data_IF_646285443220
#
_entry.id   IF_646285443220
#
_cell.length_a   1.000
_cell.length_b   1.000
_cell.length_c   1.000
_cell.angle_alpha   90.00
_cell.angle_beta   90.00
_cell.angle_gamma   90.00
#
_symmetry.space_group_name_H-M   'P 1'
#
loop_
_entity.id
_entity.type
_entity.pdbx_description
1 polymer ?
#
# COMPACT_ATOMS: atom_id res chain seq x y z
N UNK A 1 73.67 -39.73 33.95
CA UNK A 1 72.94 -40.61 34.34
C UNK A 1 71.85 -41.42 33.72
N UNK A 2 71.86 -41.90 32.58
CA UNK A 2 70.58 -42.32 31.39
C UNK A 2 69.93 -43.80 32.12
N UNK A 3 68.70 -43.82 32.40
CA UNK A 3 67.77 -44.33 32.76
C UNK A 3 67.57 -45.25 31.56
N UNK A 4 67.20 -46.19 31.14
CA UNK A 4 66.55 -46.90 30.15
C UNK A 4 65.37 -47.42 30.66
N UNK A 5 64.06 -47.36 30.39
CA UNK A 5 63.10 -48.00 30.74
C UNK A 5 63.20 -49.61 29.61
N UNK A 6 63.45 -50.36 30.44
CA UNK A 6 63.44 -51.88 29.98
C UNK A 6 61.78 -52.35 29.53
N UNK A 7 60.97 -52.21 28.54
CA UNK A 7 59.89 -53.19 28.12
C UNK A 7 59.94 -54.33 28.38
N UNK A 8 58.80 -54.83 29.08
CA UNK A 8 58.72 -56.55 29.18
C UNK A 8 57.83 -56.73 27.66
N UNK A 9 58.69 -58.04 26.96
CA UNK A 9 57.51 -58.23 25.81
C UNK A 9 56.34 -59.25 26.46
N UNK A 10 55.85 -59.71 27.57
CA UNK A 10 55.00 -60.57 28.08
C UNK A 10 53.63 -59.68 28.12
N UNK A 11 53.85 -58.23 28.38
CA UNK A 11 52.65 -57.49 28.31
C UNK A 11 51.57 -57.11 27.20
N UNK A 12 52.58 -57.00 26.13
CA UNK A 12 52.32 -56.82 24.61
C UNK A 12 51.38 -58.21 24.41
N UNK A 13 51.60 -59.63 24.54
CA UNK A 13 51.24 -60.00 24.19
C UNK A 13 49.53 -60.73 24.85
N UNK A 14 49.74 -60.30 26.32
CA UNK A 14 48.51 -60.12 26.72
C UNK A 14 47.58 -59.18 26.04
N UNK A 15 47.97 -58.20 25.72
CA UNK A 15 47.09 -57.17 25.11
C UNK A 15 46.32 -57.41 24.04
N UNK A 16 47.15 -58.29 22.96
CA UNK A 16 47.15 -58.72 21.85
C UNK A 16 45.61 -59.86 21.91
N UNK A 17 45.24 -60.83 22.86
CA UNK A 17 45.50 -61.85 22.74
C UNK A 17 43.73 -61.46 23.65
N UNK A 18 43.70 -60.50 24.15
CA UNK A 18 42.41 -59.66 24.97
C UNK A 18 41.64 -59.14 24.02
N UNK A 19 42.47 -57.73 23.15
CA UNK A 19 41.51 -57.43 21.85
C UNK A 19 41.22 -58.12 20.96
N UNK A 20 41.82 -59.83 20.50
CA UNK A 20 41.40 -60.65 19.86
C UNK A 20 39.91 -61.47 20.47
N UNK A 21 40.13 -61.51 21.52
CA UNK A 21 38.43 -62.00 22.79
C UNK A 21 37.28 -61.34 22.24
N UNK A 22 37.47 -60.07 22.29
CA UNK A 22 36.93 -58.91 22.19
C UNK A 22 36.16 -59.09 20.76
N UNK A 23 36.51 -59.32 19.31
CA UNK A 23 36.02 -59.25 18.43
C UNK A 23 35.33 -60.55 18.11
N UNK A 24 35.51 -61.82 18.94
CA UNK A 24 34.76 -62.79 18.51
C UNK A 24 32.94 -62.81 19.44
N UNK A 25 32.60 -61.63 19.83
CA UNK A 25 31.23 -61.74 20.70
C UNK A 25 30.47 -61.40 19.41
N UNK A 26 29.36 -62.74 18.92
CA UNK A 26 28.59 -62.60 18.36
C UNK A 26 28.06 -61.57 18.17
N UNK A 27 27.46 -61.11 16.04
CA UNK A 27 26.86 -60.55 15.74
C UNK A 27 25.37 -61.13 15.76
N UNK A 28 24.51 -61.12 16.92
CA UNK A 28 23.51 -61.42 17.17
C UNK A 28 22.73 -60.09 16.75
N UNK A 29 22.48 -60.36 15.53
CA UNK A 29 21.74 -59.13 14.68
C UNK A 29 20.39 -59.43 15.18
N UNK A 30 19.91 -59.18 16.36
CA UNK A 30 18.80 -58.79 17.09
C UNK A 30 17.94 -57.55 15.86
N UNK A 31 16.98 -58.21 14.94
CA UNK A 31 15.55 -57.25 14.66
C UNK A 31 15.53 -56.05 15.76
N UNK A 32 15.62 -55.21 15.19
CA UNK A 32 15.33 -54.09 15.87
C UNK A 32 13.74 -53.89 15.52
N UNK A 33 12.41 -53.99 16.04
CA UNK A 33 11.37 -53.93 15.69
C UNK A 33 11.47 -52.06 15.23
N UNK A 34 11.21 -52.09 13.80
CA UNK A 34 11.02 -51.00 13.26
C UNK A 34 9.96 -49.89 14.26
N UNK A 35 10.13 -49.11 15.07
CA UNK A 35 9.56 -48.54 15.96
C UNK A 35 9.00 -47.41 14.40
N UNK A 36 7.81 -47.66 14.27
CA UNK A 36 7.30 -46.41 13.81
C UNK A 36 7.06 -45.33 14.25
N UNK A 37 8.09 -44.55 14.04
CA UNK A 37 8.54 -42.69 14.80
C UNK A 37 6.57 -42.75 14.47
N UNK A 38 6.48 -42.39 15.60
CA UNK A 38 5.35 -41.16 15.88
C UNK A 38 5.61 -40.47 14.83
N UNK A 39 4.79 -40.27 13.90
CA UNK A 39 4.57 -39.05 12.98
C UNK A 39 4.72 -37.87 14.13
N UNK A 40 5.30 -37.18 13.97
CA UNK A 40 5.34 -35.63 14.45
C UNK A 40 3.88 -34.93 14.05
N UNK A 41 3.03 -34.91 15.28
CA UNK A 41 1.81 -34.07 15.06
C UNK A 41 2.43 -32.57 14.89
N UNK A 42 2.74 -32.19 13.59
CA UNK A 42 2.48 -31.00 13.26
C UNK A 42 1.55 -30.44 13.85
N UNK A 43 1.67 -29.90 14.71
CA UNK A 43 0.36 -28.95 15.55
C UNK A 43 0.93 -27.77 14.54
N UNK A 44 0.17 -27.50 13.99
CA UNK A 44 0.15 -26.37 12.99
C UNK A 44 -0.65 -25.66 13.88
N UNK A 45 0.34 -24.55 14.33
CA UNK A 45 -0.67 -23.24 15.24
C UNK A 45 -1.17 -22.93 14.13
N UNK A 46 -2.26 -22.78 14.94
CA UNK A 46 -3.43 -22.28 14.08
C UNK A 46 -3.08 -21.10 14.58
N UNK A 47 -2.90 -20.00 13.08
CA UNK A 47 -2.66 -18.34 13.50
C UNK A 47 -3.85 -17.78 13.78
N UNK A 48 -3.98 -17.01 14.91
CA UNK A 48 -4.81 -15.89 15.22
C UNK A 48 -4.84 -14.73 14.15
N UNK A 49 -6.00 -14.47 13.36
CA UNK A 49 -6.53 -14.05 12.53
C UNK A 49 -6.54 -12.34 13.27
N UNK A 50 -6.14 -11.06 13.40
CA UNK A 50 -6.39 -10.15 13.73
C UNK A 50 -7.11 -9.16 13.01
N UNK A 51 -8.11 -8.80 13.47
CA UNK A 51 -9.43 -8.07 12.51
C UNK A 51 -9.49 -6.74 13.24
N UNK A 52 -8.90 -5.22 12.62
CA UNK A 52 -9.04 -4.00 13.61
C UNK A 52 -10.62 -3.96 12.83
N UNK A 53 -11.35 -3.11 13.21
CA UNK A 53 -12.96 -3.08 13.26
C UNK A 53 -13.32 -1.40 13.85
N UNK A 54 -13.32 -0.45 13.03
CA UNK A 54 -14.19 0.85 13.57
C UNK A 54 -15.81 0.89 13.39
N UNK A 55 -16.64 1.14 14.21
CA UNK A 55 -17.76 1.35 14.22
C UNK A 55 -18.30 2.78 14.18
N UNK A 56 -19.29 3.42 13.31
CA UNK A 56 -20.14 4.27 13.48
C UNK A 56 -21.73 3.86 13.87
N UNK A 57 -21.89 5.56 14.44
CA UNK A 57 -22.90 5.62 13.96
C UNK A 57 -23.81 6.04 12.56
N UNK A 58 -24.70 6.71 12.75
CA UNK A 58 -25.42 7.33 11.38
C UNK A 58 -24.69 9.05 11.11
N UNK A 59 -24.38 9.16 12.35
CA UNK A 59 -23.68 10.47 12.09
C UNK A 59 -22.16 10.74 11.73
N UNK A 60 -21.76 9.57 11.75
CA UNK A 60 -20.30 9.04 11.53
C UNK A 60 -19.14 9.25 12.51
N UNK A 61 -19.89 9.66 14.07
CA UNK A 61 -19.72 9.21 15.05
C UNK A 61 -18.78 7.48 15.69
N UNK A 62 -17.78 7.63 16.38
CA UNK A 62 -17.30 6.48 16.87
C UNK A 62 -17.99 6.00 17.81
N UNK A 63 -18.49 4.37 17.87
CA UNK A 63 -19.15 3.86 18.71
C UNK A 63 -18.33 3.00 19.52
N UNK A 64 -17.95 3.06 21.04
CA UNK A 64 -16.94 2.45 21.55
C UNK A 64 -17.48 1.97 22.57
N UNK A 65 -18.47 1.51 23.05
CA UNK A 65 -18.93 0.70 24.21
C UNK A 65 -19.39 -0.45 24.04
N UNK A 66 -19.35 -0.99 22.42
CA UNK A 66 -19.72 -2.52 22.24
C UNK A 66 -18.44 -3.94 22.57
N UNK A 67 -19.17 -4.51 23.02
CA UNK A 67 -18.56 -5.91 23.02
C UNK A 67 -18.83 -6.84 22.20
N UNK A 68 -17.91 -8.04 22.33
CA UNK A 68 -18.11 -9.66 21.51
C UNK A 68 -19.27 -10.03 21.27
N UNK A 69 -20.09 -10.02 22.05
CA UNK A 69 -22.05 -10.73 22.04
C UNK A 69 -22.46 -9.51 20.64
N UNK A 70 -22.05 -8.41 20.39
CA UNK A 70 -22.53 -7.38 19.69
C UNK A 70 -22.38 -7.80 18.85
N UNK A 71 -21.39 -8.98 18.19
CA UNK A 71 -20.84 -9.39 16.56
C UNK A 71 -21.06 -10.46 16.29
N UNK A 72 -21.47 -10.78 15.05
CA UNK A 72 -21.41 -12.21 14.58
C UNK A 72 -20.53 -12.51 13.34
N UNK A 73 -19.59 -13.15 13.24
CA UNK A 73 -18.50 -12.82 12.69
C UNK A 73 -18.74 -14.11 11.34
N UNK A 74 -18.29 -14.58 10.35
CA UNK A 74 -18.17 -15.23 9.51
C UNK A 74 -16.49 -15.44 8.82
N UNK A 75 -16.11 -16.59 8.15
CA UNK A 75 -14.90 -16.56 7.34
C UNK A 75 -15.50 -17.63 6.27
N UNK A 76 -15.64 -17.32 5.25
CA UNK A 76 -15.93 -17.96 3.73
C UNK A 76 -17.43 -18.53 4.11
N UNK A 77 -18.12 -17.65 4.86
CA UNK A 77 -19.95 -17.84 5.40
C UNK A 77 -20.05 -18.71 6.33
N UNK A 78 -18.56 -19.55 6.89
CA UNK A 78 -18.72 -19.98 8.36
C UNK A 78 -18.42 -19.52 9.42
N UNK A 79 -19.61 -19.77 10.37
CA UNK A 79 -19.83 -19.06 11.32
C UNK A 79 -18.10 -19.10 12.47
N UNK A 80 -17.35 -17.80 12.68
CA UNK A 80 -16.15 -18.40 13.89
C UNK A 80 -16.07 -17.43 15.02
N UNK A 81 -16.12 -18.49 15.79
CA UNK A 81 -15.67 -17.82 17.32
C UNK A 81 -14.92 -17.18 17.94
N UNK A 82 -15.40 -14.99 17.88
CA UNK A 82 -14.58 -14.67 18.72
C UNK A 82 -13.92 -14.77 19.90
N UNK A 83 -12.33 -14.75 19.47
CA UNK A 83 -11.25 -15.07 20.94
C UNK A 83 -11.34 -14.11 21.78
N UNK A 84 -10.64 -13.07 21.41
CA UNK A 84 -10.90 -11.54 22.03
C UNK A 84 -11.18 -10.18 21.05
N UNK A 85 -11.86 -9.77 21.80
CA UNK A 85 -12.31 -8.45 21.54
C UNK A 85 -11.83 -7.13 22.27
N UNK A 86 -11.24 -5.99 22.43
CA UNK A 86 -10.77 -5.14 22.89
C UNK A 86 -10.16 -3.69 22.31
N UNK A 87 -10.51 -3.01 22.85
CA UNK A 87 -10.23 -1.47 22.67
C UNK A 87 -8.88 -0.87 22.97
N UNK A 88 -8.47 -1.59 23.56
CA UNK A 88 -7.19 -1.35 24.30
C UNK A 88 -5.93 -2.57 23.70
N UNK A 89 -4.26 -1.79 23.48
CA UNK A 89 -3.60 -2.53 22.64
C UNK A 89 -2.95 -2.12 23.00
N UNK A 90 -1.20 -2.82 23.52
CA UNK A 90 0.19 -2.28 23.71
C UNK A 90 1.03 -2.23 22.24
N UNK A 91 -0.17 -2.77 21.20
CA UNK A 91 0.90 -3.39 19.84
C UNK A 91 1.35 -1.59 19.28
N UNK A 92 2.40 -0.98 18.84
CA UNK A 92 3.08 0.03 18.14
C UNK A 92 1.92 -0.38 16.54
N UNK A 93 2.23 1.46 16.76
CA UNK A 93 1.57 1.81 15.22
C UNK A 93 2.73 1.87 14.62
N UNK A 94 2.36 1.34 13.14
CA UNK A 94 3.40 1.94 12.16
C UNK A 94 2.00 2.81 10.81
N UNK A 95 2.53 3.62 10.61
CA UNK A 95 1.89 4.63 10.01
C UNK A 95 2.83 5.27 8.83
N UNK A 96 1.91 5.16 7.75
CA UNK A 96 2.76 6.11 6.38
C UNK A 96 1.78 6.79 5.98
N UNK A 97 2.09 8.24 5.96
CA UNK A 97 1.41 9.28 5.27
C UNK A 97 2.05 9.29 3.05
N UNK A 98 0.91 9.26 2.48
CA UNK A 98 1.66 9.20 1.03
C UNK A 98 0.59 10.50 0.74
N UNK A 99 1.38 11.26 0.18
CA UNK A 99 0.84 12.58 -0.18
C UNK A 99 1.22 12.81 -2.05
N UNK A 100 -0.18 13.08 -2.65
CA UNK A 100 0.28 13.36 -3.86
C UNK A 100 0.81 14.84 -4.08
N UNK A 101 1.80 14.89 -4.85
CA UNK A 101 2.22 15.94 -5.03
C UNK A 101 1.76 16.80 -6.42
N UNK A 102 1.20 15.06 -7.66
CA UNK A 102 0.54 16.30 -8.46
C UNK A 102 0.22 17.68 -9.01
N UNK A 103 0.05 18.07 -10.29
CA UNK A 103 -0.12 19.16 -10.11
C UNK A 103 -1.84 18.99 -10.27
N UNK A 104 -2.87 18.17 -10.26
CA UNK A 104 -4.33 18.59 -9.52
C UNK A 104 -4.63 19.00 -8.59
N UNK A 105 -3.43 18.45 -6.77
CA UNK A 105 -3.31 18.54 -6.13
C UNK A 105 -2.80 19.91 -5.51
N UNK A 106 -2.18 20.71 -6.33
CA UNK A 106 -1.18 21.86 -6.05
C UNK A 106 -1.65 22.97 -5.35
N UNK A 107 -2.98 23.06 -5.48
CA UNK A 107 -3.95 24.43 -4.96
C UNK A 107 -4.83 23.54 -2.93
N UNK A 108 -3.85 22.40 -2.97
CA UNK A 108 -4.37 21.71 -1.78
C UNK A 108 -3.11 21.77 -0.60
N UNK A 109 -1.55 21.61 -1.35
CA UNK A 109 -0.68 21.24 -0.98
C UNK A 109 -0.46 22.08 0.57
N UNK A 110 -0.94 23.31 0.66
CA UNK A 110 -0.19 24.03 1.93
C UNK A 110 -1.53 23.69 3.13
N UNK A 111 -2.71 23.52 2.61
CA UNK A 111 -3.41 23.09 3.80
C UNK A 111 -3.24 21.65 3.62
N UNK A 112 -2.73 20.55 3.10
CA UNK A 112 -2.17 19.39 3.32
C UNK A 112 -1.25 19.58 4.26
N UNK A 113 -0.19 20.15 4.10
CA UNK A 113 1.03 20.37 5.02
C UNK A 113 0.66 20.65 6.36
N UNK A 114 0.02 21.54 6.31
CA UNK A 114 -0.19 22.04 7.63
C UNK A 114 -1.30 20.78 8.52
N UNK A 115 -1.75 20.06 7.65
CA UNK A 115 -2.95 19.15 8.78
C UNK A 115 -1.95 17.74 8.87
N UNK A 116 -1.09 17.07 8.14
CA UNK A 116 -0.12 16.12 8.03
C UNK A 116 0.64 16.42 9.12
N UNK A 117 1.09 17.42 9.17
CA UNK A 117 1.61 17.98 10.63
C UNK A 117 0.73 17.82 12.09
N UNK A 118 -0.60 18.12 11.96
CA UNK A 118 -0.89 18.17 13.10
C UNK A 118 -1.25 16.93 13.16
N UNK A 119 -1.56 15.70 11.94
CA UNK A 119 -1.74 14.47 11.98
C UNK A 119 -0.64 13.51 12.87
N UNK A 120 0.87 14.41 12.73
CA UNK A 120 2.17 13.64 13.03
C UNK A 120 1.72 13.52 14.84
N UNK A 121 1.69 15.30 15.04
CA UNK A 121 1.25 15.58 16.40
C UNK A 121 0.45 14.81 16.99
N UNK A 122 -0.69 14.44 16.23
CA UNK A 122 -1.89 13.62 17.49
C UNK A 122 -1.20 12.32 17.61
N UNK A 123 -0.72 11.66 16.47
CA UNK A 123 -0.35 10.26 16.43
C UNK A 123 0.56 10.13 17.10
N UNK A 124 1.93 10.84 17.18
CA UNK A 124 3.45 10.63 17.97
C UNK A 124 3.14 11.44 19.00
N UNK A 125 3.98 10.98 20.27
CA UNK A 125 4.50 11.56 21.40
C UNK A 125 5.50 12.66 21.15
N UNK A 126 5.76 14.15 21.59
CA UNK A 126 6.24 15.05 21.46
C UNK A 126 8.07 14.23 21.63
N UNK A 127 7.98 13.87 22.57
CA UNK A 127 9.61 13.33 22.78
C UNK A 127 9.45 12.18 22.97
N UNK A 128 10.22 11.69 21.40
CA UNK A 128 10.74 10.33 20.99
C UNK A 128 10.67 9.22 22.00
N UNK A 129 11.36 9.42 23.24
CA UNK A 129 11.48 8.64 24.57
C UNK A 129 10.71 8.61 25.65
N UNK A 130 9.41 9.58 25.05
CA UNK A 130 8.12 8.85 25.60
C UNK A 130 6.82 8.30 25.09
N UNK A 131 7.56 7.56 24.01
CA UNK A 131 6.69 6.69 22.81
C UNK A 131 6.51 5.02 23.71
N UNK A 132 5.77 5.00 24.84
CA UNK A 132 5.63 3.58 25.87
C UNK A 132 5.31 2.51 24.53
N UNK A 133 4.83 2.64 23.32
CA UNK A 133 4.15 1.84 22.27
C UNK A 133 5.38 1.56 21.33
N UNK A 134 6.25 2.10 21.11
CA UNK A 134 7.24 2.53 19.68
C UNK A 134 6.45 2.76 18.24
N UNK A 135 5.56 3.89 18.59
CA UNK A 135 4.99 4.38 17.42
C UNK A 135 5.78 4.73 16.46
N UNK A 136 6.07 4.60 15.57
CA UNK A 136 7.05 5.05 14.11
C UNK A 136 5.61 5.38 13.08
N UNK A 137 6.45 6.57 12.34
CA UNK A 137 5.85 6.65 11.01
C UNK A 137 6.59 7.08 10.22
N UNK A 138 6.43 7.39 8.62
CA UNK A 138 6.96 7.16 7.65
C UNK A 138 6.35 8.12 6.14
N UNK A 139 6.98 8.73 5.77
CA UNK A 139 6.72 9.46 4.66
C UNK A 139 6.20 9.55 3.47
N UNK A 140 5.98 9.48 2.89
CA UNK A 140 6.32 9.26 1.29
C UNK A 140 5.85 10.68 -0.03
N UNK A 141 6.20 11.04 -0.75
CA UNK A 141 5.39 11.76 -2.01
C UNK A 141 5.26 11.01 -3.05
N UNK A 142 4.25 11.49 -3.86
CA UNK A 142 4.36 10.32 -4.80
C UNK A 142 3.67 11.70 -6.65
N UNK A 143 4.06 11.58 -7.43
CA UNK A 143 3.50 11.70 -8.57
C UNK A 143 4.15 11.42 -9.97
N UNK A 144 5.02 11.54 -10.39
CA UNK A 144 5.05 10.97 -11.78
C UNK A 144 6.77 9.35 -11.32
N UNK A 145 6.80 9.56 -10.36
CA UNK A 145 7.90 9.19 -8.91
C UNK A 145 7.11 8.80 -7.48
N UNK A 146 7.46 7.46 -7.06
CA UNK A 146 7.49 7.53 -5.37
C UNK A 146 8.55 7.47 -5.42
N UNK A 147 8.72 8.84 -3.88
CA UNK A 147 9.85 8.51 -3.30
C UNK A 147 9.69 8.54 -1.62
N UNK A 148 9.96 8.22 -0.92
CA UNK A 148 10.32 7.81 0.23
C UNK A 148 11.19 9.48 0.87
N UNK A 149 10.48 10.34 1.43
CA UNK A 149 11.07 11.28 2.40
C UNK A 149 11.39 11.51 3.51
N UNK A 150 10.63 10.19 4.22
CA UNK A 150 11.46 9.78 5.75
C UNK A 150 11.45 8.59 5.96
N UNK A 151 12.15 7.68 6.10
CA UNK A 151 11.61 6.52 6.52
C UNK A 151 11.49 6.39 7.91
N UNK A 152 10.86 5.31 8.59
CA UNK A 152 10.41 5.03 10.22
C UNK A 152 10.77 5.55 11.06
N UNK A 153 10.24 6.26 11.75
CA UNK A 153 10.92 7.41 12.44
C UNK A 153 9.60 7.48 13.37
N UNK A 154 10.28 7.61 14.82
CA UNK A 154 9.61 8.21 15.52
C UNK A 154 9.42 9.64 16.55
N UNK A 155 10.37 10.61 15.20
CA UNK A 155 10.63 12.15 15.54
C UNK A 155 9.83 12.58 15.20
N UNK A 156 9.03 13.41 15.59
CA UNK A 156 7.85 14.75 14.91
C UNK A 156 8.79 15.62 13.93
N UNK A 157 10.11 16.02 14.51
CA UNK A 157 10.77 17.30 13.83
C UNK A 157 11.42 17.07 12.72
N UNK A 158 11.66 15.46 12.61
CA UNK A 158 12.05 14.79 10.92
C UNK A 158 11.21 14.51 10.23
N UNK A 159 9.88 14.11 10.86
CA UNK A 159 9.00 14.11 9.71
C UNK A 159 8.10 15.71 9.09
N UNK A 160 8.32 16.58 10.64
CA UNK A 160 7.76 18.20 9.82
C UNK A 160 8.53 18.55 8.93
N UNK A 161 9.97 18.39 8.81
CA UNK A 161 11.18 19.23 8.15
C UNK A 161 10.86 18.70 6.42
N UNK A 162 10.14 17.37 6.97
CA UNK A 162 10.18 17.04 5.36
C UNK A 162 8.86 17.34 4.88
N UNK A 163 7.86 17.28 5.50
CA UNK A 163 6.20 17.49 5.80
C UNK A 163 6.70 18.99 4.86
N UNK A 164 7.11 20.03 5.74
CA UNK A 164 7.67 21.67 5.37
C UNK A 164 7.93 21.61 3.75
N UNK A 165 8.85 21.11 3.52
CA UNK A 165 10.08 20.83 2.20
C UNK A 165 9.49 20.50 1.04
N UNK A 166 8.30 19.29 1.43
CA UNK A 166 7.56 19.14 -0.15
C UNK A 166 7.01 20.31 -0.74
N UNK A 167 7.67 20.76 -1.96
CA UNK A 167 6.75 21.06 -2.89
C UNK A 167 6.15 20.25 -4.53
N UNK A 168 5.10 20.88 -4.73
CA UNK A 168 4.64 20.04 -5.86
C UNK A 168 5.23 20.24 -7.20
N UNK A 169 5.00 19.33 -7.97
CA UNK A 169 6.10 19.44 -9.34
C UNK A 169 5.24 20.15 -10.23
N UNK A 170 6.44 21.58 -10.20
CA UNK A 170 6.54 22.68 -11.29
C UNK A 170 6.80 22.76 -11.95
N UNK A 171 5.98 23.22 -13.25
CA UNK A 171 6.13 23.30 -14.70
C UNK A 171 7.55 23.66 -15.60
N UNK A 172 8.43 23.75 -14.23
CA UNK A 172 9.62 24.83 -14.90
C UNK A 172 10.90 24.12 -15.31
N UNK A 173 10.71 22.26 -14.63
CA UNK A 173 12.23 21.30 -14.72
C UNK A 173 11.90 21.10 -16.52
N UNK A 174 11.47 21.58 -17.06
CA UNK A 174 11.68 21.27 -18.92
C UNK A 174 12.08 22.07 -19.27
N UNK A 175 12.36 23.31 -19.46
CA UNK A 175 13.05 23.94 -20.08
C UNK A 175 14.40 24.49 -20.09
N UNK A 176 15.10 23.73 -19.42
CA UNK A 176 16.82 24.17 -19.12
C UNK A 176 17.28 23.05 -20.21
N UNK A 177 16.93 22.66 -21.16
CA UNK A 177 17.95 21.59 -22.49
C UNK A 177 19.18 23.14 -22.83
N UNK A 178 20.55 22.44 -22.65
CA UNK A 178 21.52 24.15 -23.10
C UNK A 178 21.27 24.29 -24.55
N UNK A 179 20.48 25.47 -25.00
CA UNK A 179 20.74 26.12 -26.40
C UNK A 179 21.96 26.08 -27.37
N UNK A 180 21.58 24.82 -28.07
CA UNK A 180 22.71 24.61 -29.23
C UNK A 180 22.32 24.74 -30.32
N UNK A 181 22.11 26.17 -30.38
CA UNK A 181 21.83 26.38 -32.23
C UNK A 181 22.62 25.51 -33.18
N UNK A 182 22.40 25.02 -33.80
CA UNK A 182 22.71 24.24 -34.87
C UNK A 182 21.74 23.23 -35.77
N UNK A 183 21.93 23.75 -37.24
CA UNK A 183 20.88 23.18 -37.82
C UNK A 183 21.01 22.20 -38.55
N UNK A 184 20.47 20.89 -38.61
CA UNK A 184 20.75 19.81 -39.27
C UNK A 184 19.13 18.72 -39.52
N UNK A 185 18.46 19.11 -40.56
CA UNK A 185 17.46 18.19 -40.89
C UNK A 185 18.06 17.17 -41.10
N UNK A 186 17.79 16.34 -39.87
CA UNK A 186 17.13 14.57 -39.90
C UNK A 186 15.77 13.79 -39.45
N UNK A 187 15.36 12.96 -40.78
CA UNK A 187 14.39 12.67 -40.31
C UNK A 187 14.30 11.79 -39.18
N UNK A 188 14.15 11.82 -37.68
CA UNK A 188 13.97 11.04 -36.89
C UNK A 188 12.46 10.90 -36.52
N UNK A 189 11.91 9.43 -36.57
CA UNK A 189 11.07 8.89 -34.95
C UNK A 189 10.26 9.72 -34.50
N UNK A 190 8.89 9.66 -34.73
CA UNK A 190 7.71 10.54 -33.30
C UNK A 190 8.29 9.09 -32.82
N UNK A 191 8.94 9.40 -31.65
CA UNK A 191 8.81 8.72 -30.34
C UNK A 191 7.99 9.19 -29.86
N UNK A 192 6.48 8.49 -29.56
CA UNK A 192 5.72 9.16 -28.34
C UNK A 192 5.76 9.88 -27.05
N UNK A 193 6.92 11.08 -26.85
CA UNK A 193 7.12 11.88 -26.21
C UNK A 193 5.43 12.20 -25.36
N UNK A 194 4.63 11.51 -24.97
CA UNK A 194 3.33 11.69 -24.16
C UNK A 194 4.45 11.66 -22.72
N UNK A 195 5.41 12.67 -22.18
CA UNK A 195 5.62 13.00 -20.97
C UNK A 195 4.25 13.57 -20.18
N UNK A 196 3.35 13.41 -20.25
CA UNK A 196 2.18 13.32 -19.90
C UNK A 196 2.75 13.36 -18.08
N UNK A 197 1.54 14.32 -17.58
CA UNK A 197 1.66 14.42 -15.74
C UNK A 197 1.40 12.69 -15.61
N UNK A 198 2.00 12.79 -14.64
CA UNK A 198 1.63 11.04 -14.19
C UNK A 198 1.81 11.43 -12.95
N UNK A 199 0.89 10.15 -12.30
CA UNK A 199 0.32 9.84 -10.91
C UNK A 199 0.75 8.64 -10.42
N UNK A 200 1.62 8.00 -9.72
CA UNK A 200 1.51 6.49 -9.32
C UNK A 200 0.83 5.97 -8.25
N UNK A 201 -0.49 6.46 -7.82
CA UNK A 201 -1.42 6.32 -6.67
C UNK A 201 -0.97 4.51 -6.72
N UNK A 202 -1.48 4.09 -7.36
CA UNK A 202 -0.91 2.29 -6.97
C UNK A 202 0.19 1.77 -6.71
N UNK A 203 1.03 2.57 -7.38
CA UNK A 203 2.59 1.95 -7.02
C UNK A 203 3.17 2.11 -5.68
N UNK A 204 2.72 3.55 -4.98
CA UNK A 204 2.84 4.05 -3.80
C UNK A 204 2.07 3.44 -3.04
N UNK A 205 0.93 2.80 -3.03
CA UNK A 205 0.17 2.06 -1.74
C UNK A 205 1.08 0.33 -2.07
N UNK A 206 1.31 -0.37 -3.10
CA UNK A 206 2.18 -1.32 -3.34
C UNK A 206 3.61 -1.53 -2.66
N UNK A 207 4.49 -0.36 -2.93
CA UNK A 207 5.85 -0.31 -2.07
C UNK A 207 5.98 -0.22 -0.50
N UNK A 208 4.44 0.71 -0.57
CA UNK A 208 4.68 0.96 1.04
C UNK A 208 3.98 -0.33 1.63
N UNK A 209 3.06 -0.77 1.01
CA UNK A 209 2.55 -2.19 1.71
C UNK A 209 3.38 -3.09 1.67
N UNK A 210 4.33 -4.03 0.59
CA UNK A 210 4.54 -5.10 0.33
C UNK A 210 6.26 -4.29 0.98
N UNK A 211 7.23 -3.38 0.80
CA UNK A 211 8.75 -3.67 0.91
C UNK A 211 8.29 -2.66 2.78
N UNK A 212 7.93 -1.77 2.87
CA UNK A 212 7.97 -0.64 4.21
C UNK A 212 6.76 -1.62 5.21
N UNK A 213 5.50 -1.91 5.21
CA UNK A 213 5.09 -2.52 6.05
C UNK A 213 4.85 -3.89 6.46
N UNK A 214 5.02 -4.66 5.29
CA UNK A 214 4.87 -6.13 5.61
C UNK A 214 6.01 -6.41 6.46
N UNK A 215 7.29 -6.00 6.43
CA UNK A 215 8.27 -6.96 7.52
C UNK A 215 8.31 -6.04 8.84
N UNK A 216 7.40 -5.37 9.12
CA UNK A 216 6.76 -4.36 10.48
C UNK A 216 5.89 -5.19 11.14
N UNK A 217 6.10 -4.93 12.36
CA UNK A 217 4.96 -5.98 13.39
C UNK A 217 4.19 -4.80 13.99
N UNK A 218 2.95 -4.60 14.44
CA UNK A 218 1.98 -3.88 15.20
C UNK A 218 0.72 -3.34 13.93
N UNK A 219 -0.20 -2.92 14.46
CA UNK A 219 -1.36 -1.87 13.79
C UNK A 219 -0.29 -1.10 12.75
N UNK A 220 -1.07 -1.67 11.33
CA UNK A 220 -0.47 -0.50 10.40
C UNK A 220 -1.43 0.08 9.70
N UNK A 221 -1.11 0.84 9.23
CA UNK A 221 -2.19 2.22 8.40
C UNK A 221 -1.42 2.75 7.46
N UNK A 222 -1.95 3.25 6.28
CA UNK A 222 -1.69 4.40 5.28
C UNK A 222 -2.50 5.24 5.48
N UNK A 223 -2.67 6.32 5.52
CA UNK A 223 -3.66 7.55 4.88
C UNK A 223 -2.89 8.29 4.05
N UNK A 224 -4.04 8.32 3.12
CA UNK A 224 -3.34 8.51 1.66
C UNK A 224 -4.15 10.16 1.37
N UNK A 225 -3.76 11.03 0.61
CA UNK A 225 -4.26 12.65 0.42
C UNK A 225 -4.48 12.52 -1.33
N UNK A 226 -5.02 12.14 -2.14
CA UNK A 226 -5.33 12.55 -3.90
C UNK A 226 -6.44 12.87 -4.04
N UNK A 227 -6.30 12.98 -4.81
CA UNK A 227 -7.49 13.06 -6.27
C UNK A 227 -7.64 11.80 -6.92
N UNK A 228 -6.99 10.79 -6.47
CA UNK A 228 -7.79 9.37 -6.78
C UNK A 228 -7.40 8.99 -8.38
N UNK A 229 -6.76 9.97 -9.09
CA UNK A 229 -6.65 9.63 -10.53
C UNK A 229 -4.91 9.27 -10.64
N UNK A 230 -5.18 7.41 -11.31
CA UNK A 230 -3.84 7.53 -11.08
C UNK A 230 -3.32 7.08 -12.60
N UNK A 231 -2.32 7.75 -13.30
CA UNK A 231 -1.76 8.03 -14.68
C UNK A 231 -0.41 7.48 -14.79
N UNK A 232 -0.02 6.12 -14.44
CA UNK A 232 1.23 5.40 -14.86
C UNK A 232 2.20 4.39 -13.83
N UNK A 233 1.23 4.31 -12.79
CA UNK A 233 1.46 3.12 -12.34
C UNK A 233 1.93 1.96 -12.94
N UNK A 234 2.76 1.04 -12.50
CA UNK A 234 2.98 -0.28 -12.98
C UNK A 234 1.70 -1.10 -12.53
N UNK A 235 1.89 -1.12 -11.49
CA UNK A 235 0.52 -1.82 -10.49
C UNK A 235 -0.49 -1.10 -10.52
N UNK A 236 -1.72 -2.44 -10.58
CA UNK A 236 -2.99 -2.56 -10.39
C UNK A 236 -3.44 -1.76 -9.87
N UNK A 237 -4.67 -1.29 -9.43
CA UNK A 237 -5.14 -1.11 -8.31
C UNK A 237 -5.82 -2.16 -7.19
N UNK A 238 -5.96 -3.35 -7.94
CA UNK A 238 -6.34 -4.53 -7.48
C UNK A 238 -4.50 -5.19 -6.65
N UNK A 239 -3.53 -5.27 -7.51
CA UNK A 239 -2.24 -5.57 -6.67
C UNK A 239 -2.15 -4.51 -5.53
N UNK A 240 -2.48 -3.41 -5.50
CA UNK A 240 -1.82 -2.39 -4.81
C UNK A 240 -2.74 -2.77 -3.61
N UNK A 241 -4.40 -3.16 -3.54
CA UNK A 241 -4.96 -3.39 -3.01
C UNK A 241 -4.51 -5.02 -1.84
N UNK A 242 -4.21 -6.33 -2.72
CA UNK A 242 -3.24 -7.17 -2.59
C UNK A 242 -2.18 -7.01 -1.46
N UNK A 243 -1.37 -6.35 -1.75
CA UNK A 243 -0.28 -6.07 -1.33
C UNK A 243 -0.77 -5.25 0.01
N UNK A 244 -1.79 -4.41 0.17
CA UNK A 244 -2.01 -3.90 1.76
C UNK A 244 -2.75 -5.16 2.96
N UNK A 245 -3.50 -6.16 1.86
CA UNK A 245 -4.25 -7.13 2.56
C UNK A 245 -3.46 -8.34 3.28
N UNK A 246 -1.87 -8.21 2.14
CA UNK A 246 -1.18 -9.54 2.64
C UNK A 246 -0.41 -8.56 4.01
N UNK A 247 0.03 -7.45 4.26
CA UNK A 247 0.62 -6.57 5.08
C UNK A 247 0.17 -6.53 6.12
N UNK A 248 -1.12 -6.74 5.84
CA UNK A 248 -2.31 -6.17 6.71
C UNK A 248 -2.74 -5.35 7.37
N UNK A 249 -2.64 -3.86 6.62
CA UNK A 249 -2.80 -2.83 6.28
C UNK A 249 -3.98 -2.01 6.14
N UNK A 250 -4.41 -1.10 7.20
CA UNK A 250 -5.32 -0.31 6.87
C UNK A 250 -5.34 1.07 5.85
N UNK A 251 -6.13 0.85 4.90
CA UNK A 251 -5.50 2.53 3.90
C UNK A 251 -6.67 3.30 4.13
N UNK A 252 -6.70 4.56 5.31
CA UNK A 252 -7.54 5.66 4.98
C UNK A 252 -6.86 6.96 3.61
N UNK A 253 -7.99 7.12 3.38
CA UNK A 253 -8.29 8.30 1.80
C UNK A 253 -8.91 9.08 2.21
N UNK A 254 -8.29 10.20 2.17
CA UNK A 254 -8.64 11.64 1.91
C UNK A 254 -8.48 12.09 0.29
N UNK A 255 -10.12 12.16 -0.14
CA UNK A 255 -10.70 12.53 -1.48
C UNK A 255 -10.36 14.25 -1.58
N UNK A 256 -9.41 14.29 -2.12
CA UNK A 256 -9.25 16.06 -2.90
C UNK A 256 -9.95 16.09 -4.15
N UNK A 257 -11.12 16.80 -4.83
CA UNK A 257 -11.09 17.62 -5.89
C UNK A 257 -10.25 18.03 -6.20
N UNK A 258 -9.16 17.51 -7.45
CA UNK A 258 -8.13 18.16 -8.25
C UNK A 258 -9.19 19.49 -8.89
N UNK A 259 -8.51 20.49 -9.76
CA UNK A 259 -9.06 21.48 -10.63
C UNK A 259 -9.37 20.31 -12.18
N UNK A 260 -10.26 20.45 -12.54
CA UNK A 260 -10.82 20.06 -13.59
C UNK A 260 -9.77 20.47 -14.80
N UNK A 261 -9.02 20.08 -15.33
CA UNK A 261 -8.13 20.92 -16.66
C UNK A 261 -9.63 21.12 -17.77
N UNK A 262 -10.25 22.12 -17.74
CA UNK A 262 -11.04 22.67 -18.43
C UNK A 262 -9.77 23.24 -19.92
N UNK A 263 -9.87 22.34 -20.81
CA UNK A 263 -9.48 22.88 -21.97
C UNK A 263 -9.98 23.24 -22.86
N UNK A 264 -9.60 24.88 -22.13
CA UNK A 264 -10.32 25.77 -22.71
C UNK A 264 -9.70 26.17 -24.25
N UNK A 265 -10.20 25.25 -25.24
CA UNK A 265 -10.26 25.52 -26.73
C UNK A 265 -11.72 26.28 -27.37
N UNK A 266 -11.79 27.68 -26.55
CA UNK A 266 -12.90 28.27 -26.76
C UNK A 266 -12.02 30.34 -26.92
N UNK A 267 -11.27 29.78 -27.91
CA UNK A 267 -11.48 31.18 -28.56
C UNK A 267 -12.83 31.95 -29.02
N UNK A 268 -12.95 32.61 -28.18
CA UNK A 268 -14.03 34.10 -28.99
C UNK A 268 -13.44 34.77 -29.84
N UNK A 269 -13.53 33.87 -31.63
CA UNK A 269 -13.31 34.84 -32.39
C UNK A 269 -13.91 36.03 -32.76
N UNK A 270 -13.34 37.02 -31.88
CA UNK A 270 -14.08 38.37 -32.49
C UNK A 270 -13.79 38.89 -33.39
N UNK A 271 -15.16 39.45 -34.27
CA UNK A 271 -15.25 39.44 -35.10
C UNK A 271 -14.52 41.06 -35.65
N UNK A 272 -14.98 41.06 -37.19
CA UNK A 272 -14.62 41.90 -38.23
C UNK A 272 -13.70 43.24 -37.81
N UNK A 273 -13.17 43.40 -39.33
CA UNK A 273 -12.81 44.45 -39.98
C UNK A 273 -12.91 44.28 -41.18
N UNK A 274 -14.24 44.91 -41.82
CA UNK A 274 -14.01 45.07 -43.27
C UNK A 274 -12.40 46.05 -43.90
N UNK A 275 -12.21 44.98 -44.83
CA UNK A 275 -11.74 46.45 -45.79
C UNK A 275 -11.49 46.59 -47.33
N UNK A 276 -12.09 47.53 -48.05
CA UNK A 276 -12.46 47.43 -49.43
C UNK A 276 -11.45 47.49 -49.87
N UNK A 277 -11.23 47.34 -51.36
CA UNK A 277 -10.13 47.98 -52.32
C UNK A 277 -9.30 46.66 -53.27
N UNK A 278 -10.64 46.06 -54.76
CA UNK A 278 -9.92 46.68 -55.57
C UNK A 278 -8.76 45.99 -56.60
N UNK A 279 -9.21 45.72 -57.95
CA UNK A 279 -8.47 45.12 -58.92
C UNK A 279 -8.16 43.48 -59.18
N UNK A 280 -8.77 43.57 -60.12
CA UNK A 280 -9.03 42.47 -61.17
C UNK A 280 -8.46 42.19 -62.37
N UNK A 281 -8.13 40.96 -62.26
CA UNK A 281 -7.41 40.89 -64.10
C UNK A 281 -8.09 39.21 -64.66
N UNK A 282 -8.70 39.32 -65.60
CA UNK A 282 -9.05 38.00 -66.40
C UNK A 282 -7.81 37.16 -66.71
N UNK A 283 -7.74 35.81 -66.55
CA UNK A 283 -6.92 35.09 -67.55
C UNK A 283 -6.80 33.77 -66.90
N UNK A 284 -7.39 32.94 -68.06
CA UNK A 284 -7.06 31.76 -68.61
C UNK A 284 -7.14 30.36 -67.99
N UNK A 285 -8.29 29.63 -68.56
CA UNK A 285 -8.29 28.28 -68.87
C UNK A 285 -7.21 27.16 -67.83
N UNK A 286 -8.04 25.93 -68.20
CA UNK A 286 -7.49 24.71 -67.68
C UNK A 286 -8.33 24.02 -67.06
N UNK A 287 -9.55 23.54 -67.14
CA UNK A 287 -10.29 22.53 -66.74
C UNK A 287 -9.53 21.10 -66.39
N UNK A 288 -9.53 19.75 -65.46
CA UNK A 288 -9.49 19.27 -65.04
C UNK A 288 -10.38 18.32 -64.02
N UNK A 289 -11.16 16.98 -64.53
CA UNK A 289 -12.40 16.90 -63.77
C UNK A 289 -11.38 15.89 -62.85
N UNK A 290 -11.76 15.46 -61.70
CA UNK A 290 -11.48 14.50 -60.91
C UNK A 290 -11.15 14.31 -59.64
N UNK A 291 -12.01 13.80 -58.94
CA UNK A 291 -12.25 13.21 -57.55
C UNK A 291 -12.77 13.61 -56.68
N UNK A 292 -13.74 13.07 -56.25
CA UNK A 292 -14.55 12.87 -54.77
C UNK A 292 -14.16 12.44 -53.83
N UNK A 293 -13.54 13.50 -52.96
CA UNK A 293 -13.13 13.08 -51.54
C UNK A 293 -14.13 12.78 -51.04
N UNK A 294 -15.07 11.82 -50.47
CA UNK A 294 -15.79 11.92 -49.07
C UNK A 294 -15.41 12.37 -48.10
N UNK A 295 -16.03 13.64 -47.20
CA UNK A 295 -15.87 13.92 -45.78
C UNK A 295 -15.55 12.43 -45.04
N UNK A 296 -15.15 11.78 -44.96
CA UNK A 296 -15.22 11.17 -43.17
C UNK A 296 -15.94 11.81 -42.31
N UNK A 297 -16.36 11.48 -41.68
CA UNK A 297 -16.97 12.09 -41.07
C UNK A 297 -16.43 10.66 -39.16
N UNK A 298 -14.87 11.41 -39.20
CA UNK A 298 -14.52 10.99 -37.73
C UNK A 298 -15.60 10.66 -36.95
N UNK A 299 -16.45 9.97 -36.40
CA UNK A 299 -16.96 9.57 -35.43
C UNK A 299 -16.21 10.31 -34.38
N UNK A 300 -16.95 10.72 -33.38
CA UNK A 300 -16.14 11.54 -32.54
C UNK A 300 -15.57 10.55 -31.40
N UNK A 301 -14.14 10.74 -30.62
CA UNK A 301 -13.81 10.93 -29.57
C UNK A 301 -14.40 10.00 -28.90
N UNK A 302 -14.13 8.60 -29.13
CA UNK A 302 -14.46 7.65 -27.79
C UNK A 302 -14.07 8.36 -26.22
N UNK A 303 -15.02 9.07 -25.49
CA UNK A 303 -14.32 9.36 -24.57
C UNK A 303 -14.34 8.49 -23.45
N UNK A 304 -12.87 7.85 -23.33
CA UNK A 304 -12.92 6.75 -22.70
C UNK A 304 -13.26 7.08 -21.14
N UNK A 305 -13.90 6.17 -20.32
CA UNK A 305 -14.50 6.45 -19.45
C UNK A 305 -13.58 6.82 -18.05
N UNK A 306 -13.53 8.33 -18.04
CA UNK A 306 -12.68 9.19 -17.22
C UNK A 306 -12.56 8.27 -15.74
N UNK A 307 -11.78 8.13 -15.29
CA UNK A 307 -11.78 6.94 -14.19
C UNK A 307 -11.94 8.01 -12.86
N UNK A 308 -12.82 7.47 -12.50
CA UNK A 308 -13.45 8.54 -11.18
C UNK A 308 -12.68 7.96 -10.15
N UNK A 309 -11.97 8.97 -9.82
CA UNK A 309 -10.92 9.05 -8.45
C UNK A 309 -11.61 8.66 -7.13
N UNK A 310 -12.52 9.43 -7.23
CA UNK A 310 -13.27 9.54 -6.02
C UNK A 310 -14.26 7.84 -5.77
N UNK A 311 -14.38 7.21 -6.71
CA UNK A 311 -14.79 5.63 -6.80
C UNK A 311 -13.51 4.67 -6.20
N UNK A 312 -12.59 5.03 -6.66
CA UNK A 312 -11.32 4.93 -6.85
C UNK A 312 -10.70 4.79 -5.20
N UNK A 313 -10.90 5.46 -4.33
CA UNK A 313 -9.93 6.53 -3.38
C UNK A 313 -11.09 5.09 -2.05
N UNK A 314 -12.08 5.62 -2.45
CA UNK A 314 -13.44 4.82 -1.35
C UNK A 314 -13.29 3.12 -1.85
N UNK A 315 -13.20 2.55 -2.99
CA UNK A 315 -12.80 1.40 -2.72
C UNK A 315 -11.74 0.58 -1.97
N UNK A 316 -10.13 1.63 -3.00
CA UNK A 316 -9.38 1.12 -1.42
C UNK A 316 -9.81 1.51 -0.30
N UNK A 317 -10.43 2.35 0.38
CA UNK A 317 -10.22 2.64 1.39
C UNK A 317 -11.74 1.45 2.19
N UNK A 318 -12.69 0.93 1.62
CA UNK A 318 -13.40 -0.17 1.86
C UNK A 318 -12.95 -1.56 2.11
N UNK A 319 -12.16 -1.92 1.01
CA UNK A 319 -11.30 -3.21 0.84
C UNK A 319 -10.86 -3.71 2.09
N UNK A 320 -9.53 -2.60 2.34
CA UNK A 320 -8.37 -2.78 3.03
C UNK A 320 -9.05 -2.59 4.61
N UNK A 321 -10.41 -2.32 4.63
CA UNK A 321 -10.80 -1.71 6.09
C UNK A 321 -10.85 -0.53 6.65
N UNK A 322 -10.13 0.47 5.95
CA UNK A 322 -9.83 2.09 6.29
C UNK A 322 -11.28 2.85 5.95
N UNK A 323 -11.02 4.17 6.27
CA UNK A 323 -12.09 5.16 6.05
C UNK A 323 -11.79 5.98 5.04
N UNK A 324 -12.76 6.37 4.15
CA UNK A 324 -12.71 7.36 3.28
C UNK A 324 -13.30 8.49 3.86
N UNK A 325 -12.56 9.88 3.17
CA UNK A 325 -13.51 11.05 3.62
C UNK A 325 -12.74 11.61 2.16
N UNK A 326 -13.53 12.67 2.23
CA UNK A 326 -13.94 13.83 1.00
C UNK A 326 -13.60 15.17 2.10
N UNK A 327 -12.77 15.63 1.18
CA UNK A 327 -12.18 17.07 1.92
C UNK A 327 -13.24 18.38 1.29
N UNK A 328 -13.85 18.59 1.57
CA UNK A 328 -14.35 19.99 0.60
C UNK A 328 -14.00 21.16 1.30
N UNK A 329 -13.95 21.97 0.07
CA UNK A 329 -13.52 23.68 0.33
C UNK A 329 -14.06 24.41 2.41
N UNK A 330 -14.87 23.52 2.91
CA UNK A 330 -15.37 24.16 4.16
C UNK A 330 -14.96 23.15 5.59
N UNK A 331 -14.92 21.99 4.44
CA UNK A 331 -14.34 21.18 5.67
C UNK A 331 -12.52 21.28 6.36
N UNK A 332 -12.48 21.60 7.50
CA UNK A 332 -10.96 21.30 7.99
C UNK A 332 -10.30 20.02 7.39
N UNK A 333 -8.76 20.24 7.17
CA UNK A 333 -8.76 18.97 7.02
C UNK A 333 -7.61 18.66 8.43
N UNK A 334 -7.94 19.20 9.26
CA UNK A 334 -7.29 18.99 10.72
C UNK A 334 -8.51 18.51 11.45
N UNK A 335 -9.61 18.06 11.04
CA UNK A 335 -10.90 17.99 11.36
C UNK A 335 -10.92 16.18 11.10
N UNK A 336 -10.17 16.30 9.53
CA UNK A 336 -10.73 14.56 8.93
C UNK A 336 -9.16 14.37 9.53
N UNK A 337 -8.01 14.69 9.64
CA UNK A 337 -7.38 13.86 10.13
C UNK A 337 -7.35 13.22 11.96
N UNK A 338 -8.19 14.19 12.51
CA UNK A 338 -8.34 14.13 14.27
C UNK A 338 -9.43 12.79 13.95
N UNK A 339 -10.36 12.80 13.08
CA UNK A 339 -11.52 11.73 13.05
C UNK A 339 -10.46 10.55 12.65
N UNK A 340 -9.30 10.44 11.61
CA UNK A 340 -8.43 9.16 11.70
C UNK A 340 -7.91 8.99 12.85
N UNK A 341 -7.14 9.98 13.18
CA UNK A 341 -6.46 9.50 14.75
C UNK A 341 -7.58 8.75 15.54
N UNK A 342 -8.73 9.58 15.69
CA UNK A 342 -9.44 8.92 16.85
C UNK A 342 -9.69 7.42 16.41
N UNK A 343 -10.25 6.93 14.85
CA UNK A 343 -10.43 6.45 14.63
C UNK A 343 -9.44 4.97 15.15
N UNK A 344 -7.80 5.10 14.61
CA UNK A 344 -7.00 4.21 14.77
C UNK A 344 -6.97 4.22 16.34
N UNK A 345 -7.40 4.71 17.55
CA UNK A 345 -6.87 4.92 18.69
C UNK A 345 -8.21 4.00 19.70
N UNK A 346 -9.43 4.28 18.76
CA UNK A 346 -10.83 3.97 19.23
C UNK A 346 -11.05 2.64 18.72
N UNK A 347 -10.62 2.08 17.55
CA UNK A 347 -10.76 1.01 17.36
C UNK A 347 -10.94 -0.38 17.87
N UNK A 348 -11.90 -1.29 17.77
CA UNK A 348 -11.87 -2.62 18.30
C UNK A 348 -10.83 -3.50 17.41
N UNK A 349 -10.04 -4.08 18.78
CA UNK A 349 -9.04 -5.49 17.90
C UNK A 349 -9.95 -6.53 18.41
N UNK A 350 -10.10 -7.31 17.16
CA UNK A 350 -10.93 -8.86 17.20
C UNK A 350 -10.19 -9.64 16.80
N UNK A 351 -9.74 -10.86 17.47
CA UNK A 351 -9.14 -11.98 16.90
C UNK A 351 -9.56 -13.62 17.16
N UNK A 352 -10.13 -14.08 16.20
CA UNK A 352 -10.39 -15.11 16.29
C UNK A 352 -9.06 -16.55 15.20
N UNK A 353 -9.64 -17.49 15.82
CA UNK A 353 -8.70 -18.59 14.96
C UNK A 353 -9.98 -19.36 14.26
N UNK A 354 -9.26 -19.16 12.57
CA UNK A 354 -10.23 -20.11 11.51
C UNK A 354 -10.51 -21.56 12.25
N UNK A 355 -11.58 -21.94 11.89
CA UNK A 355 -11.67 -23.34 12.14
C UNK A 355 -11.01 -24.36 11.15
N UNK A 356 -10.74 -23.75 10.06
CA UNK A 356 -9.94 -24.53 9.12
C UNK A 356 -8.81 -23.64 8.77
N UNK A 357 -8.14 -23.79 8.86
CA UNK A 357 -6.14 -23.60 8.67
C UNK A 357 -5.94 -23.74 7.58
N UNK A 358 -6.13 -23.16 6.40
CA UNK A 358 -5.26 -23.20 5.42
C UNK A 358 -4.65 -22.21 4.96
N UNK A 359 -3.61 -23.18 4.50
CA UNK A 359 -1.89 -22.16 3.81
C UNK A 359 -1.07 -22.28 2.61
N UNK A 360 -3.21 -22.27 1.90
CA UNK A 360 -2.89 -21.93 0.61
C UNK A 360 -2.54 -20.97 -0.55
N UNK A 361 -2.02 -20.11 1.11
CA UNK A 361 -2.31 -18.71 0.30
C UNK A 361 -3.69 -17.88 -0.56
N UNK A 362 -4.58 -18.49 -0.51
CA UNK A 362 -5.84 -18.10 -0.83
C UNK A 362 -6.53 -16.69 -0.07
N UNK A 363 -7.18 -16.17 -1.01
CA UNK A 363 -7.92 -15.05 -0.17
C UNK A 363 -9.24 -15.32 0.73
N UNK A 364 -9.56 -15.40 1.97
CA UNK A 364 -10.51 -16.26 3.03
C UNK A 364 -11.55 -14.88 3.23
N UNK A 365 -12.59 -14.83 2.88
CA UNK A 365 -13.69 -13.40 3.14
C UNK A 365 -14.29 -13.08 4.22
N UNK A 366 -14.05 -12.27 4.95
CA UNK A 366 -14.48 -11.94 6.15
C UNK A 366 -15.84 -11.34 6.03
N UNK A 367 -17.00 -11.55 6.96
CA UNK A 367 -18.47 -10.91 6.96
C UNK A 367 -18.20 -10.61 8.62
N UNK A 368 -18.08 -9.63 9.06
CA UNK A 368 -18.58 -8.83 10.35
C UNK A 368 -20.19 -8.61 9.87
N UNK A 369 -20.77 -8.62 11.24
CA UNK A 369 -22.04 -8.08 11.32
C UNK A 369 -22.73 -7.72 12.73
N UNK A 370 -23.64 -7.02 12.70
CA UNK A 370 -24.35 -6.56 14.28
C UNK A 370 -25.67 -6.62 14.17
N UNK A 371 -26.47 -7.20 15.55
CA UNK A 371 -28.05 -7.06 14.81
C UNK A 371 -28.01 -5.51 16.03
N UNK A 372 -27.08 -4.49 15.85
CA UNK A 372 -27.71 -3.46 16.95
C UNK A 372 -28.05 -2.57 15.39
N UNK A 373 -29.46 -1.52 15.40
CA UNK A 373 -29.56 -0.94 13.96
C UNK A 373 -28.91 0.38 14.18
N UNK A 374 -28.65 0.83 13.23
CA UNK A 374 -27.90 2.12 12.62
C UNK A 374 -26.55 2.50 12.83
N UNK A 375 -25.59 1.55 13.06
CA UNK A 375 -24.36 1.18 13.03
C UNK A 375 -23.91 0.64 11.53
N UNK A 376 -22.43 1.20 11.44
CA UNK A 376 -21.79 1.03 10.45
C UNK A 376 -20.50 0.24 10.81
N UNK A 377 -20.13 -0.89 10.38
CA UNK A 377 -19.09 -1.75 10.96
C UNK A 377 -18.16 -1.08 9.66
N UNK A 378 -16.84 -0.96 9.59
CA UNK A 378 -15.59 -0.96 9.04
C UNK A 378 -14.77 -1.67 9.63
N UNK A 379 -14.07 -2.57 8.80
CA UNK A 379 -12.93 -3.44 8.54
C UNK A 379 -12.42 -4.29 7.23
N UNK A 380 -11.72 -5.25 7.25
CA UNK A 380 -11.11 -5.27 5.76
C UNK A 380 -12.22 -6.53 5.62
N UNK A 381 -12.39 -6.30 4.27
CA UNK A 381 -13.39 -7.73 3.34
C UNK A 381 -12.67 -8.99 3.76
N UNK A 382 -10.99 -9.48 4.12
CA UNK A 382 -10.77 -11.05 3.94
C UNK A 382 -9.17 -10.59 4.42
N UNK A 383 -8.62 -11.71 4.19
CA UNK A 383 -7.19 -11.50 4.33
C UNK A 383 -6.32 -13.04 3.12
N UNK A 384 -5.21 -12.53 3.21
CA UNK A 384 -4.65 -14.09 2.64
C UNK A 384 -3.56 -14.85 3.38
N UNK A 385 -4.48 -16.28 3.28
CA UNK A 385 -3.71 -17.91 4.04
C UNK A 385 -2.07 -16.92 3.86
N UNK A 386 -1.28 -17.40 4.97
CA UNK A 386 0.28 -17.38 4.94
C UNK A 386 0.39 -18.84 4.06
N UNK A 387 1.40 -18.77 3.52
CA UNK A 387 1.70 -19.57 3.04
C UNK A 387 3.21 -20.90 3.87
N UNK A 388 2.98 -21.99 3.63
CA UNK A 388 3.95 -22.04 5.27
C UNK A 388 5.46 -22.02 5.26
N UNK A 389 5.97 -21.18 3.78
CA UNK A 389 7.24 -20.99 3.84
C UNK A 389 7.75 -19.52 4.27
N UNK A 390 6.51 -18.91 4.80
CA UNK A 390 6.50 -17.77 5.42
C UNK A 390 6.83 -17.89 6.46
N UNK A 391 6.70 -18.69 7.44
CA UNK A 391 7.06 -18.84 8.75
C UNK A 391 8.55 -18.90 8.77
N UNK A 392 9.22 -19.17 8.44
CA UNK A 392 10.63 -19.47 8.54
C UNK A 392 11.65 -18.22 8.38
N UNK A 393 11.35 -17.12 8.16
CA UNK A 393 12.13 -15.19 8.30
C UNK A 393 12.15 -14.98 9.46
N UNK A 394 11.39 -15.26 10.35
CA UNK A 394 11.30 -14.28 11.68
C UNK A 394 12.00 -14.99 13.38
N UNK A 395 12.98 -15.36 12.92
CA UNK A 395 13.79 -15.81 14.34
C UNK A 395 15.15 -14.60 14.53
#
# INVERSE_FOLDING_TARGET
MKIRPSYRPTLLVLALALAVLLCLRDSDAAQQPSTTQPMANLKVQAREVLLPVTVVDKKGALVTDLTAKDFTLTEDGRPQAIKSFTTQSNLPFRLGLLVDTSRSVYTAIDSERKAAEKFVELMLPADPKAAVRGDQAFLIHFDREVELLEDFTNSREKLDHEIDAMTPTSREQNSQGPETSGDDHSYGDHGDSSHGAGTQLYDAIYLSSDELMKPKDGRKALVIFSDGVDRGSKETMNDAIDAADRAGVQVFTIYFKGEEQHGGSGFPGGGHHGGMGGGGYPGGGGGWPGSGGGGGHHPGGTNAPQLDGKKIMQEIASRTGGMFFEAKKKDSLDDIYGLIAGALRQEYLLTYTPDKVDTDGDFHKIALKTDKPDLTIITREGYYATTGNDASTGQ
#
